data_IF_049455997238
#
_entry.id   IF_049455997238
#
_cell.length_a   1.000
_cell.length_b   1.000
_cell.length_c   1.000
_cell.angle_alpha   90.00
_cell.angle_beta   90.00
_cell.angle_gamma   90.00
#
_symmetry.space_group_name_H-M   'P 1'
#
loop_
_entity.id
_entity.type
_entity.pdbx_description
1 polymer ?
#
# COMPACT_ATOMS: atom_id res chain seq x y z
N UNK A 1 3.92 -16.72 -5.07
CA UNK A 1 4.28 -15.46 -4.85
C UNK A 1 3.02 -14.38 -5.17
N UNK A 2 1.75 -14.53 -5.58
CA UNK A 2 0.64 -13.56 -5.10
C UNK A 2 -0.45 -13.86 -4.57
N UNK A 3 -0.48 -14.87 -4.03
CA UNK A 3 -0.88 -15.15 -2.43
C UNK A 3 -1.34 -14.14 -1.24
N UNK A 4 -0.15 -13.93 -1.35
CA UNK A 4 -0.62 -13.47 0.43
C UNK A 4 -0.33 -11.72 -0.02
N UNK A 5 0.13 -11.21 -1.16
CA UNK A 5 -0.74 -9.56 -1.49
C UNK A 5 -1.94 -9.95 -1.75
N UNK A 6 -2.29 -10.82 -2.57
CA UNK A 6 -4.02 -11.45 -2.39
C UNK A 6 -4.67 -11.20 -1.47
N UNK A 7 -4.44 -11.74 -0.33
CA UNK A 7 -5.14 -11.74 1.24
C UNK A 7 -4.81 -10.58 1.74
N UNK A 8 -3.66 -10.13 1.71
CA UNK A 8 -3.83 -8.69 2.60
C UNK A 8 -4.44 -7.49 1.93
N UNK A 9 -4.61 -7.79 0.43
CA UNK A 9 -5.72 -6.27 -0.48
C UNK A 9 -7.02 -6.51 0.36
N UNK A 10 -7.78 -7.74 1.02
CA UNK A 10 -8.62 -7.68 1.80
C UNK A 10 -9.03 -6.88 2.88
N UNK A 11 -7.76 -6.88 3.97
CA UNK A 11 -7.42 -6.02 4.96
C UNK A 11 -6.87 -4.58 4.96
N UNK A 12 -6.44 -4.11 3.43
CA UNK A 12 -6.06 -3.54 2.93
C UNK A 12 -7.19 -2.48 2.35
N UNK A 13 -7.95 -2.26 3.54
CA UNK A 13 -9.48 -1.16 2.83
C UNK A 13 -8.75 0.19 3.06
N UNK A 14 -8.64 1.24 2.36
CA UNK A 14 -8.43 2.32 2.45
C UNK A 14 -9.99 3.12 1.51
N UNK A 15 -10.35 3.94 3.01
CA UNK A 15 -11.22 4.92 2.80
C UNK A 15 -11.72 5.47 1.35
N UNK A 16 -10.88 5.75 0.34
CA UNK A 16 -10.54 6.40 -0.49
C UNK A 16 -9.35 5.70 -1.40
N UNK A 17 -9.51 5.48 -2.81
CA UNK A 17 -8.66 5.03 -3.53
C UNK A 17 -9.21 3.39 -3.87
N UNK A 18 -8.34 3.42 -5.08
CA UNK A 18 -8.63 1.93 -6.20
C UNK A 18 -8.08 0.57 -5.88
N UNK A 19 -8.73 -0.24 -6.57
CA UNK A 19 -7.79 -1.27 -6.65
C UNK A 19 -6.48 -1.60 -6.44
N UNK A 20 -5.81 -0.70 -7.62
CA UNK A 20 -4.44 -0.56 -7.37
C UNK A 20 -3.44 0.10 -6.74
N UNK A 21 -4.73 1.10 -5.34
CA UNK A 21 -3.69 1.38 -4.45
C UNK A 21 -3.56 1.03 -3.17
N UNK A 22 -4.93 -0.02 -3.10
CA UNK A 22 -4.46 -1.41 -2.46
C UNK A 22 -3.63 -2.04 -2.58
N UNK A 23 -3.33 -2.69 -3.98
CA UNK A 23 -2.43 -3.39 -4.34
C UNK A 23 -1.02 -2.86 -3.92
N UNK A 24 -0.49 -1.74 -4.44
CA UNK A 24 0.48 -0.99 -3.69
C UNK A 24 1.02 -1.39 -2.65
N UNK A 25 0.11 -0.47 -1.66
CA UNK A 25 0.22 -0.83 -0.08
C UNK A 25 0.03 -2.54 0.35
N UNK A 26 -0.58 -3.24 -0.14
CA UNK A 26 0.02 -4.77 0.53
C UNK A 26 0.88 -4.87 -0.02
N UNK A 27 1.36 -5.02 -1.22
CA UNK A 27 2.69 -4.90 -1.92
C UNK A 27 3.94 -4.92 -0.93
N UNK A 28 3.96 -3.36 -0.29
CA UNK A 28 4.67 -3.07 0.48
C UNK A 28 4.90 -3.32 1.82
N UNK A 29 3.45 -3.56 2.43
CA UNK A 29 3.72 -4.16 3.77
C UNK A 29 4.05 -5.77 3.93
N UNK A 30 3.50 -6.54 2.62
CA UNK A 30 3.89 -8.12 3.02
C UNK A 30 5.53 -8.16 2.11
N UNK A 31 6.17 -7.32 1.72
CA UNK A 31 7.34 -7.42 1.29
C UNK A 31 8.45 -6.95 2.51
N UNK A 32 7.63 -5.66 2.87
CA UNK A 32 8.35 -4.91 4.18
C UNK A 32 9.36 -3.72 2.88
N UNK A 33 8.43 -3.53 2.10
CA UNK A 33 9.15 -1.98 1.10
C UNK A 33 9.04 -0.60 1.61
N UNK A 34 9.72 -0.11 0.97
CA UNK A 34 9.11 1.55 1.26
C UNK A 34 8.84 1.99 0.17
N UNK A 35 7.21 2.00 0.02
CA UNK A 35 6.24 3.05 -0.76
C UNK A 35 7.08 4.20 -1.31
N UNK A 36 7.09 4.26 -2.41
CA UNK A 36 7.27 5.93 -3.41
C UNK A 36 6.67 6.54 -3.64
N UNK A 37 5.96 7.29 -3.05
CA UNK A 37 4.72 8.07 -4.11
C UNK A 37 4.35 9.33 -3.75
N UNK A 38 3.96 10.38 -4.64
CA UNK A 38 3.41 11.82 -4.60
C UNK A 38 2.23 11.78 -3.92
N UNK A 39 1.43 10.75 -3.65
CA UNK A 39 0.22 10.85 -3.16
C UNK A 39 -0.09 10.98 -1.35
N UNK A 40 -0.68 11.81 -0.87
CA UNK A 40 -0.30 12.13 0.27
C UNK A 40 -1.59 11.29 1.25
N UNK A 41 -2.75 11.03 -0.02
CA UNK A 41 -3.22 9.94 1.03
C UNK A 41 -2.67 8.20 1.13
N UNK A 42 -2.03 8.07 0.15
CA UNK A 42 -1.11 6.72 0.57
C UNK A 42 -0.45 7.16 1.75
N UNK A 43 0.61 8.34 1.26
CA UNK A 43 1.08 8.10 2.62
C UNK A 43 0.44 8.06 4.71
N UNK A 44 -0.60 8.54 4.10
CA UNK A 44 -1.66 8.16 5.43
C UNK A 44 -1.59 7.44 5.90
N UNK A 45 -1.38 5.65 5.07
CA UNK A 45 -1.82 4.78 5.68
C UNK A 45 -0.91 3.78 6.21
N UNK A 46 -1.45 3.15 7.53
CA UNK A 46 -0.41 2.98 8.41
C UNK A 46 -0.10 1.42 8.11
N UNK A 47 0.99 1.32 8.95
CA UNK A 47 1.67 -0.18 9.17
C UNK A 47 2.67 -0.55 7.72
N UNK A 48 3.42 0.65 7.07
CA UNK A 48 4.51 -0.10 5.57
C UNK A 48 5.04 1.54 5.86
N UNK A 49 6.39 1.43 5.35
CA UNK A 49 7.15 2.36 5.08
C UNK A 49 6.43 2.97 3.80
N UNK A 50 7.35 4.81 3.91
CA UNK A 50 6.70 5.59 3.01
C UNK A 50 7.71 6.84 2.90
N UNK A 51 7.96 6.65 1.79
CA UNK A 51 9.01 8.34 1.27
C UNK A 51 7.85 8.93 0.10
N UNK A 52 8.28 9.92 0.25
CA UNK A 52 7.89 11.16 -0.55
C UNK A 52 8.53 11.43 -1.46
N UNK A 53 7.50 11.05 -2.90
CA UNK A 53 7.75 11.57 -4.35
C UNK A 53 7.66 12.95 -4.53
N UNK A 54 9.07 14.07 -4.99
CA UNK A 54 8.47 15.44 -4.69
C UNK A 54 9.63 16.33 -5.72
#
# INVERSE_FOLDING_TARGET
MNGQVAHEIRFTLLGYGGPADRFLVATAKVYDLTLVTADERLMRVPGHRVLANR
#
